data_IF_963821076023
#
_entry.id   IF_963821076023
#
_cell.length_a   1.000
_cell.length_b   1.000
_cell.length_c   1.000
_cell.angle_alpha   90.00
_cell.angle_beta   90.00
_cell.angle_gamma   90.00
#
_symmetry.space_group_name_H-M   'P 1'
#
loop_
_entity.id
_entity.type
_entity.pdbx_description
1 polymer ?
#
# COMPACT_ATOMS: atom_id res chain seq x y z
N UNK A 1 -15.11 10.82 11.16
CA UNK A 1 -13.88 11.80 10.51
C UNK A 1 -12.79 11.38 8.86
N UNK A 2 -13.01 12.88 8.36
CA UNK A 2 -12.75 12.42 6.55
C UNK A 2 -11.26 12.91 6.81
N UNK A 3 -10.69 11.84 6.55
CA UNK A 3 -9.08 11.43 6.60
C UNK A 3 -8.70 13.13 5.37
N UNK A 4 -7.62 13.14 6.05
CA UNK A 4 -6.99 14.10 4.79
C UNK A 4 -6.69 14.00 3.55
N UNK A 5 -6.40 12.65 3.03
CA UNK A 5 -6.39 12.05 2.11
C UNK A 5 -7.98 11.76 1.08
N UNK A 6 -8.97 11.59 2.13
CA UNK A 6 -10.04 11.53 1.32
C UNK A 6 -10.34 13.09 0.52
N UNK A 7 -9.94 14.05 1.23
CA UNK A 7 -10.04 15.87 0.70
C UNK A 7 -9.14 15.94 -0.19
N UNK A 8 -7.72 15.40 -0.47
CA UNK A 8 -7.29 15.55 -1.42
C UNK A 8 -7.72 14.22 -2.70
N UNK A 9 -8.13 13.19 -2.43
CA UNK A 9 -8.46 12.12 -3.68
C UNK A 9 -9.66 12.90 -4.23
N UNK A 10 -10.84 13.60 -3.27
CA UNK A 10 -11.69 14.60 -3.75
C UNK A 10 -11.65 15.44 -4.58
N UNK A 11 -10.86 16.10 -4.20
CA UNK A 11 -10.43 17.41 -4.75
C UNK A 11 -9.92 17.14 -6.18
N UNK A 12 -8.98 15.64 -6.15
CA UNK A 12 -8.15 15.60 -7.70
C UNK A 12 -9.59 14.77 -8.38
N UNK A 13 -10.59 14.39 -7.65
CA UNK A 13 -11.29 13.83 -8.76
C UNK A 13 -12.52 14.82 -9.45
N UNK A 14 -12.73 16.03 -8.64
CA UNK A 14 -13.36 17.15 -9.45
C UNK A 14 -12.52 17.85 -10.62
N UNK A 15 -10.86 17.37 -10.15
CA UNK A 15 -10.10 18.41 -11.16
C UNK A 15 -10.05 17.44 -12.66
N UNK A 16 -9.94 16.02 -12.50
CA UNK A 16 -10.76 14.92 -13.70
C UNK A 16 -12.02 16.09 -14.34
N UNK A 17 -12.79 15.85 -13.62
CA UNK A 17 -14.22 15.87 -14.27
C UNK A 17 -14.23 17.59 -14.54
N UNK A 18 -13.50 18.06 -14.16
CA UNK A 18 -13.61 19.95 -14.79
C UNK A 18 -12.66 19.35 -16.48
N UNK A 19 -11.52 18.77 -16.46
CA UNK A 19 -10.48 18.75 -17.40
C UNK A 19 -11.40 17.75 -18.47
N UNK A 20 -12.12 16.72 -18.18
CA UNK A 20 -12.95 15.97 -19.12
C UNK A 20 -14.29 16.75 -19.80
N UNK A 21 -14.99 17.53 -19.21
CA UNK A 21 -15.32 18.35 -19.24
C UNK A 21 -15.12 19.95 -20.35
N UNK A 22 -13.69 19.98 -20.15
CA UNK A 22 -13.43 20.93 -21.02
C UNK A 22 -12.80 19.99 -22.63
N UNK A 23 -12.25 18.87 -22.30
CA UNK A 23 -12.06 18.07 -23.11
C UNK A 23 -12.88 18.05 -24.12
N UNK A 24 -14.44 17.88 -23.57
CA UNK A 24 -15.61 17.83 -24.39
C UNK A 24 -15.59 16.93 -23.88
N UNK A 25 -15.27 15.58 -23.32
CA UNK A 25 -15.92 13.97 -23.30
C UNK A 25 -17.23 13.78 -22.71
N UNK A 26 -17.98 13.45 -23.43
CA UNK A 26 -19.37 13.10 -22.87
C UNK A 26 -19.61 11.78 -23.22
N UNK A 27 -18.67 10.83 -23.23
CA UNK A 27 -19.03 9.52 -23.43
C UNK A 27 -19.03 8.60 -21.80
N UNK A 28 -19.47 7.67 -22.18
CA UNK A 28 -19.20 6.74 -20.29
C UNK A 28 -17.69 6.84 -20.14
N UNK A 29 -17.03 7.23 -20.51
CA UNK A 29 -15.17 7.58 -19.84
C UNK A 29 -15.50 9.51 -19.00
N UNK A 30 -16.56 9.95 -19.38
CA UNK A 30 -16.32 11.13 -18.43
C UNK A 30 -16.98 10.69 -17.39
N UNK A 31 -17.20 9.34 -16.58
CA UNK A 31 -17.41 8.79 -15.53
C UNK A 31 -16.11 8.10 -14.29
N UNK A 32 -15.06 7.70 -15.32
CA UNK A 32 -14.05 7.26 -14.88
C UNK A 32 -13.37 8.38 -13.76
N UNK A 33 -13.45 9.43 -13.74
CA UNK A 33 -12.92 10.34 -12.22
C UNK A 33 -13.88 9.38 -11.42
N UNK A 34 -14.75 9.07 -11.23
CA UNK A 34 -15.18 8.02 -10.21
C UNK A 34 -14.61 6.72 -9.71
N UNK A 35 -13.60 6.57 -9.93
CA UNK A 35 -12.31 5.08 -10.21
C UNK A 35 -11.28 6.17 -8.90
N UNK A 36 -11.64 7.51 -9.17
CA UNK A 36 -10.48 7.59 -7.89
C UNK A 36 -10.73 7.54 -6.50
N UNK A 37 -12.19 7.70 -5.98
CA UNK A 37 -12.68 7.41 -4.92
C UNK A 37 -12.85 5.96 -4.81
N UNK A 38 -12.75 4.75 -5.42
CA UNK A 38 -12.77 3.68 -5.39
C UNK A 38 -11.23 3.55 -5.04
N UNK A 39 -10.01 3.40 -5.59
CA UNK A 39 -9.10 3.53 -5.17
C UNK A 39 -8.46 4.56 -4.06
N UNK A 40 -9.24 5.21 -3.45
CA UNK A 40 -8.76 5.82 -1.77
C UNK A 40 -9.48 4.94 -1.06
N UNK A 41 -10.95 3.91 -0.71
CA UNK A 41 -11.22 2.90 -0.09
C UNK A 41 -10.09 2.08 -0.72
N UNK A 42 -9.46 1.32 -1.69
CA UNK A 42 -8.81 0.02 -1.63
C UNK A 42 -7.38 0.50 -1.40
N UNK A 43 -6.74 1.67 -1.58
CA UNK A 43 -5.56 1.79 -0.90
C UNK A 43 -5.78 2.25 0.52
N UNK A 44 -7.21 2.44 0.90
CA UNK A 44 -7.07 1.99 3.17
C UNK A 44 -7.27 1.00 3.59
N UNK A 45 -7.29 -0.28 1.92
CA UNK A 45 -7.73 -1.42 2.55
C UNK A 45 -9.09 -1.78 2.95
N UNK A 46 -10.14 -1.32 2.60
CA UNK A 46 -11.75 -1.15 2.99
C UNK A 46 -12.37 -2.08 1.80
N UNK A 47 -11.42 -2.03 1.03
CA UNK A 47 -12.14 -3.27 -0.15
C UNK A 47 -11.74 -4.71 0.06
N UNK A 48 -10.50 -4.59 1.21
CA UNK A 48 -9.40 -6.03 1.09
C UNK A 48 -10.11 -7.09 1.97
N UNK A 49 -9.15 -7.86 2.04
CA UNK A 49 -9.61 -9.26 2.71
C UNK A 49 -9.32 -8.73 3.91
N UNK A 50 -9.62 -9.03 5.66
CA UNK A 50 -9.18 -8.78 6.75
C UNK A 50 -8.18 -8.90 7.02
N UNK A 51 -6.89 -9.58 6.49
CA UNK A 51 -5.58 -9.83 7.35
C UNK A 51 -4.80 -8.78 6.23
N UNK A 52 -5.06 -8.32 4.75
CA UNK A 52 -4.66 -7.08 4.62
C UNK A 52 -4.79 -6.33 4.95
N UNK A 53 -6.25 -5.59 5.33
CA UNK A 53 -6.95 -4.62 5.87
C UNK A 53 -6.08 -4.13 7.13
N UNK A 54 -6.02 -5.59 8.19
CA UNK A 54 -4.97 -4.88 9.42
C UNK A 54 -3.77 -4.69 8.76
N UNK A 55 -2.97 -5.54 7.89
CA UNK A 55 -1.72 -5.13 7.48
C UNK A 55 -1.50 -3.73 6.71
N UNK A 56 -2.24 -2.95 6.27
CA UNK A 56 -2.14 -1.67 5.69
C UNK A 56 -2.52 -0.61 6.96
N UNK A 57 -3.69 -0.88 8.19
CA UNK A 57 -3.79 -0.45 9.02
C UNK A 57 -2.85 -0.27 9.91
N UNK A 58 -2.00 -1.07 9.55
CA UNK A 58 -1.06 -1.01 11.08
C UNK A 58 0.42 0.00 10.12
N UNK A 59 0.04 0.15 8.82
CA UNK A 59 1.05 1.03 8.38
C UNK A 59 0.94 2.56 8.31
N UNK A 60 -0.55 2.47 8.11
CA UNK A 60 -1.00 3.78 7.96
C UNK A 60 -0.82 4.39 9.16
N UNK A 61 -1.26 3.89 9.89
CA UNK A 61 -1.04 4.06 11.99
C UNK A 61 0.01 4.06 12.84
N UNK A 62 0.91 3.63 12.09
CA UNK A 62 2.45 3.35 12.35
C UNK A 62 2.18 2.27 13.69
N UNK A 63 1.14 1.17 13.45
CA UNK A 63 1.63 0.11 14.57
C UNK A 63 2.56 -0.78 14.70
N UNK A 64 2.63 -1.49 15.75
CA UNK A 64 3.38 -2.05 16.15
C UNK A 64 3.60 -3.29 15.25
N UNK A 65 5.03 -3.62 14.48
CA UNK A 65 5.08 -4.54 13.09
C UNK A 65 5.49 -5.97 13.85
N UNK A 66 6.11 -6.56 14.78
CA UNK A 66 6.68 -7.41 15.16
C UNK A 66 6.12 -8.42 15.96
N UNK A 67 4.99 -8.21 16.34
CA UNK A 67 4.00 -8.73 17.35
C UNK A 67 4.54 -10.36 17.40
N UNK A 68 4.44 -11.02 16.01
CA UNK A 68 4.98 -12.20 15.81
C UNK A 68 6.15 -12.40 16.04
N UNK A 69 7.07 -11.91 15.89
CA UNK A 69 9.03 -12.04 16.47
C UNK A 69 8.80 -12.15 18.04
N UNK A 70 7.65 -11.37 18.44
CA UNK A 70 8.21 -10.81 19.72
C UNK A 70 7.47 -11.94 20.56
N UNK A 71 6.14 -12.45 19.80
CA UNK A 71 5.65 -14.24 20.42
C UNK A 71 6.43 -15.28 20.41
N UNK A 72 7.72 -15.49 18.99
CA UNK A 72 8.11 -16.11 19.08
C UNK A 72 9.19 -16.42 20.05
N UNK A 73 9.74 -15.53 20.20
CA UNK A 73 10.84 -15.09 21.59
C UNK A 73 10.77 -15.59 22.53
N UNK A 74 9.37 -14.99 22.39
CA UNK A 74 9.24 -14.91 24.36
C UNK A 74 8.22 -16.59 24.84
N UNK A 75 8.34 -17.19 23.44
CA UNK A 75 8.09 -18.97 23.26
C UNK A 75 9.07 -19.66 23.97
N UNK A 76 10.20 -19.12 22.96
CA UNK A 76 11.19 -20.16 23.47
C UNK A 76 12.23 -19.54 24.62
N UNK A 77 11.95 -18.19 25.37
CA UNK A 77 12.59 -18.11 26.86
C UNK A 77 11.52 -18.64 27.80
N UNK A 78 10.15 -19.04 27.54
CA UNK A 78 9.91 -19.46 28.62
C UNK A 78 9.97 -21.56 28.35
N UNK A 79 10.61 -22.44 27.39
CA UNK A 79 11.11 -23.39 27.31
C UNK A 79 11.93 -24.01 27.27
N UNK A 80 13.15 -23.33 27.71
CA UNK A 80 14.63 -23.14 27.59
C UNK A 80 15.29 -22.46 28.07
N UNK A 81 16.10 -22.78 29.50
CA UNK A 81 17.12 -21.82 30.17
C UNK A 81 18.57 -21.85 29.12
N UNK A 82 18.36 -21.11 27.62
CA UNK A 82 19.51 -21.16 27.25
C UNK A 82 19.98 -19.87 27.38
N UNK A 83 21.29 -19.77 27.34
CA UNK A 83 22.46 -18.35 27.51
C UNK A 83 22.03 -17.97 26.25
N UNK A 84 21.29 -17.77 25.98
CA UNK A 84 20.30 -16.99 24.58
C UNK A 84 20.56 -15.47 24.55
N UNK A 85 22.12 -15.18 25.28
CA UNK A 85 22.55 -13.21 24.78
C UNK A 85 22.56 -13.24 23.41
N UNK A 86 23.44 -14.26 22.66
CA UNK A 86 23.75 -14.27 21.35
C UNK A 86 23.06 -13.61 20.51
N UNK A 87 21.75 -15.56 20.72
CA UNK A 87 20.57 -15.07 19.90
C UNK A 87 19.87 -13.46 19.83
N UNK A 88 19.47 -12.97 21.20
CA UNK A 88 18.63 -11.98 21.68
C UNK A 88 19.22 -10.75 20.86
N UNK A 89 20.67 -10.84 20.63
CA UNK A 89 21.18 -9.39 20.11
C UNK A 89 21.35 -9.62 18.73
N UNK A 90 21.49 -11.08 18.23
CA UNK A 90 21.31 -11.16 16.74
C UNK A 90 19.62 -10.89 16.36
N UNK A 91 18.41 -11.17 16.91
CA UNK A 91 17.41 -11.09 16.91
C UNK A 91 17.10 -9.52 17.03
N UNK A 92 17.66 -8.92 17.98
CA UNK A 92 17.63 -7.51 18.03
C UNK A 92 18.15 -6.65 16.82
N UNK A 93 19.23 -7.31 16.32
CA UNK A 93 19.70 -6.52 15.18
C UNK A 93 19.37 -6.84 13.84
N UNK A 94 18.33 -7.84 13.91
CA UNK A 94 17.31 -8.28 12.46
C UNK A 94 16.15 -7.50 12.60
N UNK A 95 15.34 -7.24 14.20
CA UNK A 95 14.42 -6.47 14.43
C UNK A 95 14.73 -4.95 13.94
N UNK A 96 15.73 -4.49 14.32
CA UNK A 96 16.57 -3.14 13.61
C UNK A 96 16.49 -2.79 12.69
N UNK A 97 17.20 -3.99 11.88
CA UNK A 97 16.70 -3.40 10.25
C UNK A 97 15.59 -3.81 9.65
N UNK A 98 15.01 -5.10 10.18
CA UNK A 98 13.20 -4.88 9.65
C UNK A 98 12.62 -3.36 10.09
N UNK A 99 13.17 -2.99 11.31
CA UNK A 99 12.00 -1.69 11.37
C UNK A 99 12.77 -0.59 10.76
N UNK A 100 14.00 -0.66 10.43
CA UNK A 100 14.30 0.50 8.69
C UNK A 100 13.47 -0.10 7.84
N UNK A 101 13.68 -0.94 7.04
CA UNK A 101 12.75 -1.59 6.10
C UNK A 101 11.26 -1.29 5.84
N UNK A 102 11.08 -0.98 7.07
CA UNK A 102 9.45 -1.19 7.57
C UNK A 102 8.89 0.84 7.37
N UNK A 103 9.71 1.13 7.83
CA UNK A 103 10.22 2.75 7.88
C UNK A 103 10.03 2.93 6.34
N UNK A 104 10.63 2.54 5.37
CA UNK A 104 11.20 2.68 4.33
C UNK A 104 9.49 2.52 3.36
N UNK A 105 9.42 1.02 3.44
CA UNK A 105 7.97 0.51 2.70
C UNK A 105 7.04 1.82 3.03
N UNK A 106 6.31 1.80 3.90
CA UNK A 106 5.28 2.97 4.56
C UNK A 106 5.70 3.96 4.09
N UNK A 107 6.97 5.26 3.97
CA UNK A 107 7.04 6.34 3.26
C UNK A 107 6.91 5.53 1.84
N UNK A 108 7.22 4.60 1.03
CA UNK A 108 6.98 3.94 -0.42
C UNK A 108 5.65 4.04 -0.75
N UNK A 109 5.02 3.27 0.35
CA UNK A 109 3.14 3.44 0.80
C UNK A 109 2.60 4.34 0.45
N UNK A 110 3.09 5.56 1.28
CA UNK A 110 1.98 6.63 1.62
C UNK A 110 2.32 7.27 -0.16
N UNK A 111 3.60 7.53 -0.18
CA UNK A 111 4.35 8.35 -1.40
C UNK A 111 2.95 7.86 -2.94
N UNK A 112 2.59 6.40 -3.40
CA UNK A 112 2.08 5.69 -4.25
C UNK A 112 0.38 6.04 -3.91
N UNK A 113 0.18 6.22 -2.57
CA UNK A 113 -1.11 6.32 -2.33
C UNK A 113 -1.43 7.84 -2.57
N UNK A 114 -0.70 8.90 -2.61
CA UNK A 114 -0.53 10.28 -2.96
C UNK A 114 -0.44 10.45 -4.38
N UNK A 115 0.14 9.41 -5.13
CA UNK A 115 0.75 9.18 -6.57
C UNK A 115 -0.36 8.68 -7.36
N UNK A 116 -0.86 7.92 -7.28
CA UNK A 116 -2.12 7.33 -7.74
C UNK A 116 -2.81 7.95 -8.56
N UNK A 117 -3.40 9.07 -7.82
CA UNK A 117 -4.23 10.08 -8.63
C UNK A 117 -3.96 11.20 -9.77
N UNK A 118 -3.12 11.16 -9.56
CA UNK A 118 -2.01 11.58 -10.12
C UNK A 118 -1.96 11.54 -11.95
N UNK A 119 -1.83 10.15 -11.78
CA UNK A 119 -2.06 9.53 -13.05
C UNK A 119 -3.27 9.62 -13.97
N UNK A 120 -4.16 9.59 -13.67
CA UNK A 120 -5.75 10.19 -14.37
C UNK A 120 -5.86 11.94 -15.00
N UNK A 121 -5.11 12.56 -13.79
CA UNK A 121 -4.83 13.92 -14.25
C UNK A 121 -4.24 13.86 -15.79
N UNK A 122 -2.69 13.44 -15.70
CA UNK A 122 -1.50 13.35 -16.90
C UNK A 122 -2.45 12.12 -18.20
N UNK A 123 -3.20 11.69 -17.19
CA UNK A 123 -3.45 10.77 -18.62
C UNK A 123 -4.64 11.70 -19.58
N UNK A 124 -5.31 12.36 -18.71
CA UNK A 124 -6.52 13.74 -19.28
C UNK A 124 -5.85 14.62 -20.10
N UNK A 125 -5.32 15.12 -19.34
CA UNK A 125 -4.36 16.63 -19.57
C UNK A 125 -3.77 16.10 -21.20
N UNK A 126 -2.90 14.77 -21.05
CA UNK A 126 -2.68 14.58 -22.33
C UNK A 126 -3.24 13.92 -23.53
N UNK A 127 -4.63 13.37 -23.03
CA UNK A 127 -5.93 12.93 -23.98
C UNK A 127 -6.51 14.56 -24.53
N UNK A 128 -6.26 15.67 -24.15
CA UNK A 128 -6.55 16.70 -24.81
C UNK A 128 -6.41 16.97 -26.05
N UNK A 129 -4.97 16.86 -26.63
CA UNK A 129 -4.30 16.67 -27.63
C UNK A 129 -4.50 15.54 -29.15
N UNK A 130 -5.50 14.13 -28.66
CA UNK A 130 -5.61 13.69 -29.38
C UNK A 130 -7.17 13.07 -29.52
N UNK A 131 -7.52 12.67 -30.56
CA UNK A 131 -9.01 12.10 -31.09
C UNK A 131 -9.40 10.21 -31.06
N UNK A 132 -10.41 10.09 -31.40
CA UNK A 132 -10.66 8.66 -31.31
C UNK A 132 -10.22 7.74 -29.97
N UNK A 133 -9.67 6.60 -30.53
CA UNK A 133 -9.07 5.44 -30.22
C UNK A 133 -7.51 5.73 -29.46
N UNK A 134 -6.66 7.02 -29.97
CA UNK A 134 -5.71 7.25 -28.75
C UNK A 134 -6.01 7.65 -27.55
N UNK A 135 -6.97 8.99 -27.48
CA UNK A 135 -7.49 9.47 -26.57
C UNK A 135 -8.14 8.36 -25.83
N UNK A 136 -8.69 7.19 -25.88
CA UNK A 136 -9.41 6.49 -25.07
C UNK A 136 -8.17 5.50 -24.57
N UNK A 137 -7.03 5.19 -25.12
CA UNK A 137 -5.62 4.17 -25.05
C UNK A 137 -5.34 5.32 -23.43
N UNK A 138 -4.63 6.42 -23.68
CA UNK A 138 -4.57 7.73 -22.74
C UNK A 138 -5.14 7.88 -21.61
N UNK A 139 -6.74 7.71 -21.72
CA UNK A 139 -7.44 7.89 -20.58
C UNK A 139 -7.40 6.27 -19.76
N UNK A 140 -7.47 5.26 -20.70
CA UNK A 140 -7.48 3.96 -20.11
C UNK A 140 -5.66 3.59 -19.39
N UNK A 141 -5.21 4.27 -19.95
CA UNK A 141 -3.44 3.80 -19.29
C UNK A 141 -3.23 4.71 -17.97
N UNK A 142 -3.82 5.94 -18.02
CA UNK A 142 -3.97 7.01 -17.01
C UNK A 142 -4.32 6.29 -15.63
N UNK A 143 -5.70 5.61 -15.88
CA UNK A 143 -6.55 5.02 -14.74
C UNK A 143 -5.23 3.94 -14.61
N UNK A 144 -5.28 2.61 -15.57
CA UNK A 144 -4.12 2.14 -15.81
C UNK A 144 -2.96 1.81 -14.33
N UNK A 145 -2.83 3.22 -15.02
CA UNK A 145 -1.49 3.26 -14.06
C UNK A 145 -1.77 3.74 -12.45
N UNK A 146 -2.88 4.21 -12.33
CA UNK A 146 -3.41 4.71 -11.07
C UNK A 146 -3.62 3.34 -10.30
N UNK A 147 -4.45 2.54 -10.47
CA UNK A 147 -4.96 1.44 -10.02
C UNK A 147 -3.22 0.40 -9.85
N UNK A 148 -2.14 0.44 -11.23
CA UNK A 148 -1.12 -0.49 -10.97
C UNK A 148 -0.34 -0.56 -9.95
N UNK A 149 -0.08 1.24 -9.61
CA UNK A 149 0.83 1.48 -8.19
C UNK A 149 0.30 1.15 -7.06
N UNK A 150 -1.49 1.48 -7.19
CA UNK A 150 -1.78 1.12 -5.90
C UNK A 150 -1.64 -0.74 -5.35
N UNK A 151 -1.66 -1.59 -6.54
CA UNK A 151 -2.00 -3.06 -6.13
C UNK A 151 -0.37 -3.43 -6.15
N UNK A 152 0.20 -3.24 -6.56
CA UNK A 152 2.12 -3.25 -6.56
C UNK A 152 2.36 -2.78 -5.16
N UNK A 153 1.69 -1.57 -4.46
CA UNK A 153 2.32 -1.39 -3.10
C UNK A 153 1.78 -2.05 -1.98
N UNK A 154 0.00 -2.92 -2.02
CA UNK A 154 -0.66 -3.41 -1.46
C UNK A 154 0.05 -4.92 -1.49
N UNK A 155 0.78 -5.20 -3.01
CA UNK A 155 1.13 -6.60 -2.88
C UNK A 155 2.71 -6.57 -2.11
N UNK A 156 4.00 -5.11 -1.94
CA UNK A 156 4.73 -5.01 -1.44
C UNK A 156 4.45 -5.03 -0.22
N UNK A 157 3.53 -4.52 0.53
CA UNK A 157 3.08 -4.39 2.03
C UNK A 157 2.79 -5.90 2.45
N UNK A 158 2.31 -6.61 1.65
CA UNK A 158 1.78 -7.84 1.88
C UNK A 158 2.95 -9.33 2.00
N UNK A 159 4.04 -9.66 0.97
CA UNK A 159 5.22 -9.42 0.74
C UNK A 159 6.20 -9.30 1.65
N UNK A 160 6.16 -7.93 2.42
CA UNK A 160 7.32 -7.67 3.68
C UNK A 160 6.42 -8.45 5.22
N UNK A 161 5.02 -8.61 5.46
CA UNK A 161 4.49 -9.05 6.42
C UNK A 161 4.48 -10.65 6.44
N UNK A 162 4.76 -11.24 4.95
CA UNK A 162 5.51 -12.75 4.63
C UNK A 162 6.76 -12.76 5.08
N UNK A 163 7.36 -11.90 5.13
CA UNK A 163 9.36 -12.10 5.38
C UNK A 163 8.74 -12.28 6.63
N UNK A 164 8.47 -11.07 7.75
CA UNK A 164 8.73 -11.22 8.71
C UNK A 164 7.79 -12.46 9.52
N UNK A 165 6.98 -12.95 9.02
CA UNK A 165 6.15 -14.19 9.58
C UNK A 165 7.09 -15.49 9.31
N UNK A 166 7.81 -15.18 8.44
CA UNK A 166 8.96 -16.40 7.52
C UNK A 166 10.03 -16.50 8.67
N UNK A 167 10.18 -15.19 9.12
CA UNK A 167 11.89 -15.30 10.36
C UNK A 167 10.78 -15.44 11.60
N UNK A 168 9.56 -14.85 12.17
CA UNK A 168 9.29 -15.65 13.24
C UNK A 168 8.77 -17.33 13.08
N UNK A 169 8.38 -17.72 12.12
CA UNK A 169 8.27 -19.15 11.77
C UNK A 169 9.62 -19.92 11.78
N UNK A 170 10.83 -19.38 11.83
CA UNK A 170 12.36 -20.11 11.24
C UNK A 170 12.83 -20.00 13.06
N UNK A 171 12.53 -18.96 13.65
CA UNK A 171 12.86 -18.70 15.20
C UNK A 171 11.95 -19.93 15.99
N UNK A 172 10.51 -20.42 15.63
CA UNK A 172 9.61 -21.69 16.25
C UNK A 172 10.50 -22.94 15.77
N UNK A 173 10.89 -22.76 14.52
CA UNK A 173 11.47 -24.21 14.28
C UNK A 173 13.04 -24.28 15.16
N UNK A 174 13.84 -23.74 15.86
CA UNK A 174 14.89 -23.44 16.31
C UNK A 174 14.36 -24.89 17.52
N UNK A 175 13.34 -24.66 18.09
CA UNK A 175 12.72 -25.30 19.08
C UNK A 175 12.82 -26.66 19.14
N UNK A 176 12.55 -27.21 17.83
CA UNK A 176 12.60 -28.64 17.11
C UNK A 176 13.75 -29.66 16.41
N UNK A 177 14.52 -28.86 16.54
CA UNK A 177 16.18 -29.34 16.28
C UNK A 177 16.88 -29.45 17.52
#
# INVERSE_FOLDING_TARGET
MIDRYLVYYLAVMVLVFTLNSMAREYSILALFPICIIFVYFLGNGKFLPKILRKRIEIFLNGGYLFNDIDAAVSRLEKNEKLELNELKENIESIKKRLLSIAKVQRKLFLFSLILAPIFPILGTYASMEFEGMKKILLLVSGYGGMFAVIFFSIAGINAFFKQIKQIADRIDSVKKD
#
